data_IF_310313468639
#
_entry.id   IF_310313468639
#
_cell.length_a   1.000
_cell.length_b   1.000
_cell.length_c   1.000
_cell.angle_alpha   90.00
_cell.angle_beta   90.00
_cell.angle_gamma   90.00
#
_symmetry.space_group_name_H-M   'P 1'
#
loop_
_entity.id
_entity.type
_entity.pdbx_description
1 polymer ?
#
# COMPACT_ATOMS: atom_id res chain seq x y z
N UNK A 1 27.05 -60.34 21.09
CA UNK A 1 26.00 -60.46 21.27
C UNK A 1 25.46 -58.97 21.94
N UNK A 2 24.56 -58.30 21.38
CA UNK A 2 24.07 -56.73 21.27
C UNK A 2 24.02 -55.95 22.55
N UNK A 3 23.25 -54.96 22.60
CA UNK A 3 22.86 -53.72 21.88
C UNK A 3 22.67 -52.27 22.30
N UNK A 4 23.02 -51.83 21.60
CA UNK A 4 22.75 -50.27 21.11
C UNK A 4 21.81 -49.30 21.86
N UNK A 5 22.16 -48.10 22.21
CA UNK A 5 21.22 -46.64 22.12
C UNK A 5 22.00 -45.58 22.20
N UNK A 6 22.33 -44.81 21.66
CA UNK A 6 21.54 -43.52 21.14
C UNK A 6 20.82 -43.06 22.29
N UNK A 7 20.96 -41.77 22.53
CA UNK A 7 20.47 -40.23 22.03
C UNK A 7 20.54 -39.31 22.46
N UNK A 8 20.88 -38.04 21.91
CA UNK A 8 20.71 -36.84 22.20
C UNK A 8 20.86 -35.81 23.35
N UNK A 9 21.98 -34.58 22.94
CA UNK A 9 21.63 -33.91 22.89
C UNK A 9 22.79 -32.58 23.26
N UNK A 10 22.48 -32.77 21.16
CA UNK A 10 22.72 -31.36 20.63
C UNK A 10 21.83 -30.34 21.41
N UNK A 11 22.53 -29.00 22.27
CA UNK A 11 21.82 -27.81 22.07
C UNK A 11 21.62 -27.14 20.66
N UNK A 12 20.89 -27.46 20.16
CA UNK A 12 19.99 -25.97 19.04
C UNK A 12 19.78 -24.98 19.64
N UNK A 13 20.65 -24.21 19.40
CA UNK A 13 20.68 -22.64 20.14
C UNK A 13 19.69 -22.21 18.71
N UNK A 14 18.35 -21.81 18.93
CA UNK A 14 18.03 -21.16 17.76
C UNK A 14 18.05 -19.55 18.48
N UNK A 15 18.86 -19.09 17.63
CA UNK A 15 19.20 -17.35 17.36
C UNK A 15 18.05 -17.03 17.01
N UNK A 16 17.08 -16.83 17.92
CA UNK A 16 15.52 -15.79 17.10
C UNK A 16 16.15 -14.52 17.08
N UNK A 17 16.58 -14.06 15.90
CA UNK A 17 17.39 -12.92 15.57
C UNK A 17 16.22 -12.24 15.46
N UNK A 18 15.67 -11.49 16.58
CA UNK A 18 14.73 -10.10 16.96
C UNK A 18 15.10 -9.23 15.93
N UNK A 19 15.17 -9.01 14.45
CA UNK A 19 15.18 -7.63 14.46
C UNK A 19 14.48 -6.71 14.65
N UNK A 20 14.59 -5.79 15.62
CA UNK A 20 14.48 -5.03 16.23
C UNK A 20 14.02 -4.00 14.83
N UNK A 21 13.25 -4.33 14.09
CA UNK A 21 13.04 -3.45 13.09
C UNK A 21 12.46 -2.07 13.44
N UNK A 22 12.74 -1.09 13.62
CA UNK A 22 12.93 0.88 13.94
C UNK A 22 11.24 0.90 13.65
N UNK A 23 10.19 0.63 14.01
CA UNK A 23 9.15 1.26 13.42
C UNK A 23 8.77 2.45 13.53
N UNK A 24 8.82 3.13 11.98
CA UNK A 24 9.10 4.62 11.82
C UNK A 24 7.25 4.77 11.79
N UNK A 25 6.80 5.34 13.49
CA UNK A 25 5.55 5.52 13.45
C UNK A 25 5.47 7.13 12.97
N UNK A 26 4.26 7.30 11.62
CA UNK A 26 4.08 8.93 11.75
C UNK A 26 2.29 8.46 12.04
N UNK A 27 2.23 10.07 12.91
CA UNK A 27 1.25 10.15 13.34
C UNK A 27 0.74 11.87 12.36
N UNK A 28 -0.56 12.22 11.92
CA UNK A 28 -0.99 13.00 11.61
C UNK A 28 -1.79 13.94 12.82
N UNK A 29 -1.59 14.01 13.50
CA UNK A 29 -1.44 15.28 14.97
C UNK A 29 -1.58 16.68 14.38
N UNK A 30 -0.35 16.95 13.57
CA UNK A 30 -0.38 18.28 13.35
C UNK A 30 -1.25 18.57 11.63
N UNK A 31 -0.97 19.75 10.88
CA UNK A 31 -0.97 20.19 9.65
C UNK A 31 -0.38 19.01 8.57
N UNK A 32 -0.88 18.72 7.56
CA UNK A 32 0.25 18.04 6.73
C UNK A 32 1.10 18.31 6.44
N UNK A 33 2.64 17.63 6.73
CA UNK A 33 4.07 17.99 6.53
C UNK A 33 3.69 18.08 4.40
N UNK A 34 4.43 18.93 4.19
CA UNK A 34 4.21 18.78 2.76
C UNK A 34 5.33 18.73 2.24
N UNK A 35 6.80 18.79 2.99
CA UNK A 35 7.91 17.83 2.43
C UNK A 35 7.97 17.02 2.87
N UNK A 36 7.17 15.91 3.46
CA UNK A 36 7.27 14.40 4.02
C UNK A 36 6.03 13.87 2.73
N UNK A 37 4.94 14.37 2.88
CA UNK A 37 4.06 14.05 1.64
C UNK A 37 3.59 14.68 1.22
N UNK A 38 3.72 14.16 -0.47
CA UNK A 38 3.15 15.14 -2.12
C UNK A 38 2.13 14.74 -2.33
N UNK A 39 1.60 15.35 -2.02
CA UNK A 39 -0.19 15.44 -2.82
C UNK A 39 -0.27 15.63 -4.26
N UNK A 40 -0.52 14.81 -5.24
CA UNK A 40 -1.04 14.83 -6.85
C UNK A 40 -2.29 15.26 -6.04
N UNK A 41 -2.81 16.14 -7.07
CA UNK A 41 -4.48 15.99 -6.85
C UNK A 41 -5.06 16.74 -8.22
N UNK A 42 -6.10 15.72 -8.93
CA UNK A 42 -6.85 16.24 -10.01
C UNK A 42 -7.50 17.98 -9.98
N UNK A 43 -7.67 18.46 -10.95
CA UNK A 43 -8.26 20.20 -10.61
C UNK A 43 -9.36 20.19 -11.01
N UNK A 44 -9.99 19.23 -9.66
CA UNK A 44 -11.58 19.82 -9.61
C UNK A 44 -11.81 20.03 -8.07
N UNK A 45 -13.08 21.33 -8.72
CA UNK A 45 -13.19 21.87 -6.86
C UNK A 45 -13.41 20.74 -5.86
N UNK A 46 -13.68 21.29 -4.80
CA UNK A 46 -13.42 20.59 -3.76
C UNK A 46 -12.83 19.16 -3.51
N UNK A 47 -11.71 19.38 -4.23
CA UNK A 47 -10.80 18.13 -3.60
C UNK A 47 -9.88 18.47 -2.75
N UNK A 48 -9.39 17.84 -1.67
CA UNK A 48 -8.14 18.06 -0.71
C UNK A 48 -7.76 16.64 -0.43
N UNK A 49 -6.16 17.19 0.23
CA UNK A 49 -5.93 16.46 0.79
C UNK A 49 -5.25 17.33 2.27
N UNK A 50 -6.05 16.30 3.95
CA UNK A 50 -4.99 17.58 5.05
C UNK A 50 -5.35 16.44 6.02
N UNK A 51 -5.05 16.45 7.11
CA UNK A 51 -4.66 16.36 8.63
C UNK A 51 -5.96 16.23 9.25
N UNK A 52 -6.90 15.81 9.83
CA UNK A 52 -7.84 15.61 10.52
C UNK A 52 -8.15 14.73 11.87
N UNK A 53 -8.23 15.00 12.79
CA UNK A 53 -8.20 13.91 14.03
C UNK A 53 -7.07 12.95 14.24
N UNK A 54 -6.10 13.12 13.60
CA UNK A 54 -5.03 12.52 13.96
C UNK A 54 -5.01 11.53 12.54
N UNK A 55 -5.68 11.70 11.48
CA UNK A 55 -5.96 10.79 10.51
C UNK A 55 -5.10 11.56 9.67
N UNK A 56 -4.78 11.08 8.35
CA UNK A 56 -4.62 11.46 6.71
C UNK A 56 -6.16 11.56 5.86
N UNK A 57 -6.67 12.89 5.62
CA UNK A 57 -7.82 12.62 4.63
C UNK A 57 -7.39 12.96 3.41
N UNK A 58 -7.61 12.13 2.42
CA UNK A 58 -8.20 12.11 0.73
C UNK A 58 -9.36 12.52 0.72
N UNK A 59 -10.29 13.55 -0.12
CA UNK A 59 -11.15 14.08 0.09
C UNK A 59 -11.44 14.57 -0.92
N UNK A 60 -11.81 13.71 -2.29
CA UNK A 60 -11.21 14.25 -3.95
C UNK A 60 -12.44 14.45 -4.56
N UNK A 61 -12.79 14.94 -5.58
CA UNK A 61 -13.45 14.72 -6.67
C UNK A 61 -12.64 14.26 -8.16
N UNK A 62 -12.62 13.29 -8.16
CA UNK A 62 -11.22 12.93 -9.36
C UNK A 62 -10.42 12.23 -8.65
N UNK A 63 -9.17 11.83 -9.29
CA UNK A 63 -8.05 11.19 -9.14
C UNK A 63 -6.45 11.81 -8.01
N UNK A 64 -6.43 10.83 -7.22
CA UNK A 64 -5.40 11.90 -6.25
C UNK A 64 -4.25 10.52 -6.12
N UNK A 65 -2.78 10.60 -6.30
CA UNK A 65 -2.23 10.48 -5.35
C UNK A 65 -1.12 11.18 -3.92
N UNK A 66 -0.93 10.97 -2.64
CA UNK A 66 -0.18 10.97 -1.82
C UNK A 66 1.14 10.03 -1.54
N UNK A 67 2.32 10.43 -1.80
CA UNK A 67 3.56 9.92 -2.19
C UNK A 67 4.07 10.67 -0.91
N UNK A 68 4.59 9.49 0.09
CA UNK A 68 6.12 8.96 1.15
C UNK A 68 7.03 9.80 0.27
N UNK A 69 7.51 11.04 0.44
CA UNK A 69 8.53 10.96 -0.13
C UNK A 69 9.84 10.66 0.46
N UNK A 70 10.07 9.57 0.78
CA UNK A 70 11.52 8.79 1.49
C UNK A 70 11.36 7.75 0.13
N UNK A 71 12.66 7.25 0.01
CA UNK A 71 12.63 6.31 -0.66
C UNK A 71 13.02 4.85 -0.05
N UNK A 72 12.26 4.42 -0.27
CA UNK A 72 12.58 2.91 0.84
C UNK A 72 13.11 1.83 -0.27
N UNK A 73 13.94 0.98 -0.21
CA UNK A 73 15.23 0.04 -0.40
C UNK A 73 15.30 -1.30 0.76
N UNK A 74 15.54 -2.24 0.08
CA UNK A 74 15.98 -3.63 0.18
C UNK A 74 14.70 -4.04 0.85
N UNK A 75 14.74 -4.81 2.28
CA UNK A 75 13.12 -5.35 3.17
C UNK A 75 12.84 -4.38 3.72
N UNK A 76 11.28 -4.77 3.73
CA UNK A 76 10.11 -3.63 4.56
C UNK A 76 9.55 -3.80 4.60
N UNK A 77 8.32 -3.83 5.42
CA UNK A 77 6.94 -3.47 6.22
C UNK A 77 6.45 -2.25 6.27
N UNK A 78 5.10 -2.18 5.30
CA UNK A 78 4.42 -1.22 5.42
C UNK A 78 2.95 -1.72 6.30
N UNK A 79 2.63 -0.96 6.80
CA UNK A 79 1.08 -1.27 7.67
C UNK A 79 0.68 -0.13 7.70
N UNK A 80 -0.90 0.13 7.88
CA UNK A 80 -1.90 1.12 8.36
C UNK A 80 -3.26 0.82 8.19
N UNK A 81 -3.97 1.04 8.24
CA UNK A 81 -5.62 1.02 8.62
C UNK A 81 -6.41 2.15 7.86
N UNK A 82 -6.86 1.93 6.45
CA UNK A 82 -7.68 2.60 5.81
C UNK A 82 -9.06 2.42 5.92
N UNK A 83 -9.69 3.65 5.55
CA UNK A 83 -11.55 3.20 5.67
C UNK A 83 -12.03 4.48 4.08
N UNK A 84 -12.85 3.75 3.53
CA UNK A 84 -13.52 4.80 2.22
C UNK A 84 -14.90 4.92 2.67
N UNK A 85 -14.75 6.09 2.94
CA UNK A 85 -15.71 6.65 4.02
C UNK A 85 -17.07 6.55 2.95
N UNK A 86 -18.54 6.27 3.44
CA UNK A 86 -19.78 6.72 3.05
C UNK A 86 -20.90 6.80 3.72
N UNK A 87 -20.90 7.88 3.95
CA UNK A 87 -21.75 8.37 5.25
C UNK A 87 -21.90 10.28 5.22
N UNK A 88 -22.66 10.43 3.87
CA UNK A 88 -22.90 11.94 3.66
C UNK A 88 -22.00 12.86 2.78
N UNK A 89 -20.53 12.81 3.04
CA UNK A 89 -19.61 13.54 2.97
C UNK A 89 -20.10 13.97 1.23
N UNK A 90 -19.66 14.71 0.57
CA UNK A 90 -19.58 15.58 -0.62
C UNK A 90 -18.94 14.19 -2.19
N UNK A 91 -17.77 14.07 -1.22
CA UNK A 91 -16.87 13.04 -2.51
C UNK A 91 -17.49 11.68 -1.64
N UNK A 92 -18.16 11.82 -1.08
CA UNK A 92 -18.50 10.04 -0.50
C UNK A 92 -18.89 9.11 -1.67
N UNK A 93 -17.89 7.99 -2.14
CA UNK A 93 -18.59 6.98 -2.65
C UNK A 93 -17.39 5.89 -2.50
N UNK A 94 -18.14 4.73 -2.83
CA UNK A 94 -17.07 3.66 -2.44
C UNK A 94 -16.26 3.15 -3.97
N UNK A 95 -15.33 3.80 -3.85
CA UNK A 95 -14.40 3.94 -4.98
C UNK A 95 -13.02 3.06 -4.51
N UNK A 96 -12.35 2.38 -5.39
CA UNK A 96 -11.39 1.81 -5.71
C UNK A 96 -9.86 2.75 -4.56
N UNK A 97 -9.50 1.47 -3.84
CA UNK A 97 -8.45 1.93 -2.58
C UNK A 97 -7.02 0.97 -3.63
N UNK A 98 -6.15 2.20 -3.66
CA UNK A 98 -5.13 1.79 -4.42
C UNK A 98 -4.06 1.69 -3.80
N UNK A 99 -3.29 1.20 -4.04
CA UNK A 99 -1.55 2.01 -3.61
C UNK A 99 -0.64 1.71 -4.45
N UNK A 100 0.70 2.31 -4.44
CA UNK A 100 1.87 1.82 -5.40
C UNK A 100 3.10 2.04 -4.40
N UNK A 101 3.88 0.86 -4.70
CA UNK A 101 5.06 0.73 -4.03
C UNK A 101 6.60 0.42 -4.94
N UNK A 102 7.33 0.64 -4.35
CA UNK A 102 8.52 0.75 -5.33
C UNK A 102 8.33 1.07 -6.60
N UNK A 103 7.61 2.56 -6.12
CA UNK A 103 7.45 3.30 -7.53
C UNK A 103 9.00 4.24 -8.01
N UNK A 104 9.85 4.05 -9.02
CA UNK A 104 10.62 4.73 -9.36
C UNK A 104 10.50 6.38 -10.28
N UNK A 105 11.13 6.90 -9.60
CA UNK A 105 11.76 8.52 -9.77
C UNK A 105 9.87 8.88 -10.11
N UNK A 106 9.15 8.73 -9.17
CA UNK A 106 7.65 9.82 -9.24
C UNK A 106 8.12 11.23 -9.82
N UNK A 107 8.51 11.40 -9.33
CA UNK A 107 8.66 12.95 -9.29
C UNK A 107 8.02 14.56 -8.96
N UNK A 108 6.96 13.56 -8.05
CA UNK A 108 5.78 14.35 -7.26
C UNK A 108 5.15 15.54 -7.83
N UNK A 109 4.83 15.30 -9.26
CA UNK A 109 4.72 16.76 -10.55
C UNK A 109 3.61 16.43 -11.58
N UNK A 110 2.51 15.26 -11.18
CA UNK A 110 1.60 14.80 -11.98
C UNK A 110 0.04 15.23 -11.14
N UNK A 111 -0.66 15.02 -12.11
CA UNK A 111 -2.11 15.77 -11.52
C UNK A 111 -2.95 14.67 -10.90
N UNK A 112 -2.81 13.54 -10.37
CA UNK A 112 -3.62 12.37 -9.71
C UNK A 112 -4.22 11.51 -10.61
N UNK A 113 -4.56 12.10 -11.96
CA UNK A 113 -4.93 11.09 -12.94
C UNK A 113 -4.51 9.92 -13.30
N UNK A 114 -5.01 8.88 -13.58
CA UNK A 114 -4.54 7.36 -13.42
C UNK A 114 -3.15 6.76 -14.35
N UNK A 115 -3.64 7.32 -15.50
CA UNK A 115 -3.31 7.43 -16.86
C UNK A 115 -1.44 8.17 -16.76
N UNK A 116 -1.36 9.12 -16.06
CA UNK A 116 -0.41 9.80 -15.97
C UNK A 116 1.19 8.54 -15.35
N UNK A 117 0.75 8.14 -14.32
CA UNK A 117 1.53 6.85 -13.66
C UNK A 117 1.67 5.98 -14.62
N UNK A 118 0.76 5.25 -15.64
CA UNK A 118 1.42 4.16 -16.37
C UNK A 118 2.86 4.15 -17.18
N UNK A 119 3.58 5.30 -16.96
CA UNK A 119 5.09 5.24 -17.65
C UNK A 119 5.74 5.04 -16.30
N UNK A 120 5.88 4.85 -15.26
CA UNK A 120 6.34 4.28 -14.17
C UNK A 120 6.68 2.92 -13.95
N UNK A 121 8.07 2.76 -13.57
CA UNK A 121 8.10 1.50 -13.06
C UNK A 121 7.56 1.21 -11.32
N UNK A 122 6.50 0.25 -11.39
CA UNK A 122 6.05 0.34 -9.56
C UNK A 122 5.48 -1.10 -9.91
N UNK A 123 5.26 -1.38 -8.36
CA UNK A 123 4.09 -2.10 -8.11
C UNK A 123 2.74 -1.81 -7.62
N UNK A 124 1.44 -1.84 -8.21
CA UNK A 124 0.59 -1.36 -7.79
C UNK A 124 -0.83 -2.59 -7.21
N UNK A 125 -1.42 -2.07 -6.52
CA UNK A 125 -2.68 -3.28 -6.14
C UNK A 125 -3.84 -1.79 -6.25
N UNK A 126 -4.76 -2.62 -6.58
CA UNK A 126 -6.66 -1.68 -6.35
C UNK A 126 -7.25 -2.71 -5.99
N UNK A 127 -8.11 -2.25 -5.26
CA UNK A 127 -8.93 -3.03 -4.52
C UNK A 127 -10.58 -2.33 -5.01
N UNK A 128 -11.18 -2.88 -5.37
CA UNK A 128 -12.70 -2.38 -5.57
C UNK A 128 -12.35 -1.47 -6.83
N UNK A 129 -11.75 -1.94 -7.98
CA UNK A 129 -11.31 -1.28 -9.12
C UNK A 129 -12.45 -1.60 -9.93
N UNK A 130 -13.10 -0.81 -11.19
CA UNK A 130 -14.14 -1.35 -12.14
C UNK A 130 -15.17 -1.08 -10.99
N UNK A 131 -16.00 -0.22 -10.71
CA UNK A 131 -17.48 0.34 -9.49
C UNK A 131 -17.22 -0.98 -8.21
N UNK A 132 -15.99 -1.33 -8.11
CA UNK A 132 -15.88 -2.49 -7.03
C UNK A 132 -16.38 -3.78 -7.27
N UNK A 133 -15.94 -4.28 -8.65
CA UNK A 133 -16.55 -5.84 -9.10
C UNK A 133 -14.87 -6.05 -9.10
N UNK A 134 -13.78 -5.60 -8.87
CA UNK A 134 -12.33 -6.67 -9.28
C UNK A 134 -11.30 -5.77 -8.24
N UNK A 135 -10.34 -6.59 -7.85
CA UNK A 135 -9.31 -6.60 -6.96
C UNK A 135 -7.48 -7.45 -7.86
N UNK A 136 -7.02 -6.30 -7.91
CA UNK A 136 -6.02 -6.53 -8.86
C UNK A 136 -4.69 -6.20 -8.52
N UNK A 137 -3.68 -6.73 -8.70
CA UNK A 137 -2.24 -6.78 -8.66
C UNK A 137 -1.75 -6.64 -9.44
N UNK A 138 -0.92 -5.63 -10.39
CA UNK A 138 -0.17 -5.10 -11.20
C UNK A 138 1.56 -5.16 -11.13
N UNK A 139 2.57 -5.38 -12.10
CA UNK A 139 3.75 -4.62 -12.35
C UNK A 139 3.45 -3.62 -13.13
N UNK A 140 4.22 -2.13 -12.98
CA UNK A 140 4.21 -1.40 -14.11
C UNK A 140 5.22 -1.69 -14.79
N UNK A 141 5.62 -1.88 -16.06
CA UNK A 141 7.26 -2.26 -16.59
C UNK A 141 7.95 -0.95 -16.45
N UNK A 142 7.11 0.72 -16.68
CA UNK A 142 8.18 1.53 -17.40
C UNK A 142 7.90 1.89 -18.55
N UNK A 143 7.30 1.35 -19.43
CA UNK A 143 6.82 1.17 -20.87
C UNK A 143 5.52 1.78 -21.26
N UNK A 144 4.40 2.35 -20.05
CA UNK A 144 3.34 2.25 -20.77
C UNK A 144 2.74 1.00 -20.17
N UNK A 145 3.31 -0.60 -20.12
CA UNK A 145 2.78 -1.77 -19.66
C UNK A 145 2.13 -1.80 -18.10
N UNK A 146 0.70 -2.14 -17.89
CA UNK A 146 0.53 -2.70 -16.74
C UNK A 146 0.26 -4.01 -16.81
N UNK A 147 1.54 -5.12 -16.48
CA UNK A 147 1.26 -6.50 -16.42
C UNK A 147 0.19 -6.66 -15.37
N UNK A 148 -0.85 -7.86 -15.53
CA UNK A 148 -1.50 -8.02 -14.79
C UNK A 148 -0.60 -9.28 -14.07
N UNK A 149 -1.06 -9.46 -12.68
CA UNK A 149 0.23 -10.71 -12.15
C UNK A 149 -1.01 -10.98 -11.51
N UNK A 150 -2.34 -10.86 -10.95
CA UNK A 150 -3.44 -11.88 -10.28
C UNK A 150 -4.58 -10.57 -10.52
N UNK A 151 -6.04 -11.61 -10.28
CA UNK A 151 -7.19 -10.67 -10.34
C UNK A 151 -7.90 -11.27 -9.23
N UNK A 152 -8.47 -10.83 -8.58
CA UNK A 152 -10.03 -11.14 -7.59
C UNK A 152 -11.49 -10.47 -8.12
N UNK A 153 -12.42 -11.39 -7.99
CA UNK A 153 -13.64 -10.72 -8.21
C UNK A 153 -14.85 -11.48 -7.74
N UNK A 154 -14.48 -12.33 -6.75
CA UNK A 154 -14.96 -12.54 -5.69
C UNK A 154 -15.92 -11.62 -4.40
N UNK A 155 -17.09 -11.59 -3.78
CA UNK A 155 -17.10 -10.56 -2.66
C UNK A 155 -16.28 -10.71 -1.80
N UNK A 156 -15.48 -11.68 -1.27
CA UNK A 156 -14.59 -11.51 -0.35
C UNK A 156 -13.30 -10.46 -0.07
N UNK A 157 -12.81 -10.06 -1.61
CA UNK A 157 -11.63 -9.73 -1.90
C UNK A 157 -12.25 -7.52 -2.53
N UNK A 158 -13.61 -7.60 -2.11
CA UNK A 158 -13.93 -6.48 -2.74
C UNK A 158 -14.29 -5.53 -1.42
N UNK A 159 -14.24 -3.98 -2.14
CA UNK A 159 -14.50 -3.16 -1.02
C UNK A 159 -16.09 -3.67 0.07
N UNK A 160 -16.36 -2.51 1.35
CA UNK A 160 -17.05 -2.45 1.86
C UNK A 160 -17.12 -0.99 2.76
N UNK A 161 -18.67 -0.65 2.12
CA UNK A 161 -18.31 1.05 2.73
C UNK A 161 -18.02 1.07 4.10
N UNK A 162 -17.50 2.53 4.77
CA UNK A 162 -16.99 2.68 6.13
C UNK A 162 -16.10 1.54 6.96
N UNK A 163 -15.70 0.42 5.98
CA UNK A 163 -14.86 -0.88 7.25
C UNK A 163 -13.69 -0.05 7.24
N UNK A 164 -13.26 -0.57 8.72
CA UNK A 164 -11.22 -0.03 8.43
C UNK A 164 -10.63 -1.23 8.18
N UNK A 165 -9.77 -1.21 6.89
CA UNK A 165 -8.98 -2.16 6.89
C UNK A 165 -7.77 -2.04 7.01
N UNK A 166 -6.92 -3.12 7.78
CA UNK A 166 -6.10 -2.95 7.83
C UNK A 166 -4.85 -3.58 6.84
N UNK A 167 -4.44 -2.72 6.39
CA UNK A 167 -3.58 -3.32 5.15
C UNK A 167 -2.02 -3.01 5.53
N UNK A 168 -1.48 -4.28 5.21
CA UNK A 168 -0.13 -4.51 5.38
C UNK A 168 0.75 -5.37 4.04
N UNK A 169 1.79 -4.44 3.60
CA UNK A 169 2.89 -4.47 2.68
C UNK A 169 4.07 -5.14 3.21
N UNK A 170 4.38 -6.34 2.75
CA UNK A 170 5.73 -7.63 3.15
C UNK A 170 6.85 -7.08 1.96
N UNK A 171 7.21 -6.22 1.77
CA UNK A 171 8.77 -6.64 0.66
C UNK A 171 9.84 -7.30 1.41
N UNK A 172 10.02 -8.45 1.27
CA UNK A 172 11.18 -9.64 1.64
C UNK A 172 12.05 -10.42 0.66
N UNK A 173 13.12 -9.66 0.34
CA UNK A 173 13.80 -11.26 -0.54
C UNK A 173 13.31 -10.81 -2.00
N UNK A 174 12.85 -9.73 -2.73
CA UNK A 174 12.52 -9.09 -3.87
C UNK A 174 10.69 -9.90 -4.23
N UNK A 175 9.79 -10.61 -3.39
CA UNK A 175 8.57 -11.17 -3.20
C UNK A 175 8.21 -9.53 -2.48
N UNK A 176 7.16 -9.59 -3.16
CA UNK A 176 6.33 -8.72 -2.29
C UNK A 176 4.56 -9.13 -1.90
N UNK A 177 4.41 -9.30 -0.71
CA UNK A 177 2.99 -9.84 -0.32
C UNK A 177 1.91 -8.87 0.65
N UNK A 178 1.08 -8.70 0.27
CA UNK A 178 -0.22 -7.58 0.78
C UNK A 178 -1.42 -8.75 1.62
N UNK A 179 -1.24 -8.26 3.02
CA UNK A 179 -2.44 -8.73 3.45
C UNK A 179 -3.77 -7.38 3.85
N UNK A 180 -5.07 -8.11 4.13
CA UNK A 180 -6.11 -7.32 4.09
C UNK A 180 -6.65 -8.09 5.23
N UNK A 181 -7.08 -7.08 6.59
CA UNK A 181 -7.44 -7.62 7.39
C UNK A 181 -6.86 -9.28 7.81
N UNK A 182 -5.52 -9.68 7.95
CA UNK A 182 -4.75 -10.22 8.16
C UNK A 182 -4.62 -11.51 6.73
N UNK A 183 -5.48 -11.44 5.94
CA UNK A 183 -5.47 -12.38 5.08
C UNK A 183 -4.86 -11.95 4.08
N UNK A 184 -4.24 -12.82 3.20
CA UNK A 184 -2.75 -12.49 2.44
C UNK A 184 -3.75 -12.34 1.09
N UNK A 185 -3.75 -11.33 0.78
CA UNK A 185 -4.50 -11.45 -0.97
C UNK A 185 -3.66 -11.95 -1.61
N UNK A 186 -2.31 -11.13 -1.88
CA UNK A 186 -1.26 -11.42 -2.87
C UNK A 186 0.09 -12.03 -2.45
N UNK A 187 0.79 -12.67 -3.05
CA UNK A 187 2.11 -12.72 -3.00
C UNK A 187 3.22 -13.06 -4.34
N UNK A 188 4.28 -12.61 -4.57
CA UNK A 188 4.75 -12.75 -5.77
C UNK A 188 6.23 -12.08 -5.56
N UNK A 189 6.93 -13.33 -6.08
CA UNK A 189 8.27 -13.32 -6.06
C UNK A 189 8.90 -12.99 -7.63
N UNK A 190 9.22 -11.52 -7.59
CA UNK A 190 9.64 -11.10 -8.90
C UNK A 190 10.91 -11.37 -9.57
N UNK A 191 11.10 -12.37 -10.35
CA UNK A 191 12.50 -12.60 -11.15
C UNK A 191 13.15 -11.74 -11.63
N UNK A 192 12.72 -10.46 -11.84
CA UNK A 192 12.94 -8.76 -11.45
C UNK A 192 12.80 -7.40 -11.05
N UNK A 193 13.24 -7.96 -9.59
CA UNK A 193 12.30 -7.36 -8.27
C UNK A 193 12.48 -5.88 -8.58
N UNK A 194 11.91 -5.18 -8.48
CA UNK A 194 12.61 -3.36 -8.29
C UNK A 194 12.81 -3.49 -6.66
N UNK A 195 14.27 -2.84 -6.65
CA UNK A 195 14.87 -2.92 -5.51
C UNK A 195 14.62 -1.81 -4.59
N UNK A 196 14.48 -0.52 -4.83
CA UNK A 196 14.21 0.28 -4.34
C UNK A 196 13.07 1.45 -4.89
N UNK A 197 12.66 2.33 -4.27
CA UNK A 197 11.30 2.97 -4.51
C UNK A 197 10.46 3.95 -3.49
N UNK A 198 9.29 4.61 -4.35
CA UNK A 198 8.78 5.41 -3.53
C UNK A 198 7.31 4.50 -3.24
N UNK A 199 6.32 5.33 -1.78
CA UNK A 199 5.15 4.42 -1.78
C UNK A 199 3.81 5.89 -1.61
N UNK A 200 3.24 4.85 -2.47
CA UNK A 200 1.77 6.09 -2.56
C UNK A 200 0.51 5.81 -2.25
N UNK A 201 -0.02 6.32 -1.25
CA UNK A 201 -1.74 6.25 -1.82
C UNK A 201 -2.24 6.62 -2.44
N UNK A 202 -3.35 6.12 -3.22
CA UNK A 202 -4.02 6.12 -4.52
C UNK A 202 -5.34 6.20 -4.11
N UNK A 203 -6.36 7.06 -5.03
CA UNK A 203 -7.62 6.71 -5.03
C UNK A 203 -8.17 7.75 -6.33
N UNK A 204 -9.43 7.58 -6.67
CA UNK A 204 -10.42 7.93 -7.63
C UNK A 204 -12.03 8.74 -6.64
N UNK A 205 -12.30 9.69 -7.36
CA UNK A 205 -13.50 10.04 -6.64
C UNK A 205 -13.89 9.38 -5.50
N UNK A 206 -12.91 9.94 -3.87
CA UNK A 206 -13.60 9.06 -3.24
C UNK A 206 -13.26 10.37 -1.44
N UNK A 207 -13.74 9.79 -0.38
CA UNK A 207 -13.58 10.41 0.31
C UNK A 207 -12.61 9.30 1.60
N UNK A 208 -11.35 8.72 1.19
CA UNK A 208 -10.42 7.99 2.10
C UNK A 208 -9.60 8.31 3.56
N UNK A 209 -10.18 7.13 4.50
CA UNK A 209 -9.26 7.85 5.71
C UNK A 209 -8.51 7.04 6.31
N UNK A 210 -7.19 7.57 6.60
CA UNK A 210 -5.92 6.79 6.95
C UNK A 210 -4.85 7.08 8.04
N UNK A 211 -5.36 6.00 8.97
CA UNK A 211 -4.22 6.19 10.21
C UNK A 211 -3.23 5.32 11.06
N UNK A 212 -2.53 4.94 11.48
CA UNK A 212 -2.00 4.25 12.47
C UNK A 212 -0.89 3.45 11.29
N UNK A 213 -0.01 4.84 10.36
CA UNK A 213 0.95 4.42 9.63
C UNK A 213 2.44 3.93 9.78
N UNK A 214 2.52 2.83 9.70
CA UNK A 214 3.84 2.61 10.04
C UNK A 214 4.49 1.93 9.05
N UNK A 215 6.10 2.24 9.27
CA UNK A 215 7.26 1.37 8.52
C UNK A 215 8.09 0.67 9.08
N UNK A 216 8.47 -0.71 8.90
CA UNK A 216 9.50 -1.32 9.43
C UNK A 216 10.57 -1.65 9.14
N UNK A 217 12.04 -1.27 8.81
CA UNK A 217 13.08 -1.52 7.78
C UNK A 217 14.28 -2.64 9.06
#
# INVERSE_FOLDING_TARGET
MPTTNKTMKQLLILLLFSQIALAQKISFTTPLDTTLWKAEIAPKPGSRVYTANGRLVLDTKGGVTVWLNKELSGNFTIEYKRTVAVNGGVNDRLSDLNMFWMAQNPGFQRHGVLEEYDSLQLYYIGIGGNTNTTTRFRKYEGTGERRLIREYTDSAHLLKANHIYTIRIVVKDGTSSVFVDGVQYFTYTDPQPLRKGYFGFRSTWSRQIISDFKIYQ
#
